data_IF_760958536405
#
_entry.id   IF_760958536405
#
_cell.length_a   1.000
_cell.length_b   1.000
_cell.length_c   1.000
_cell.angle_alpha   90.00
_cell.angle_beta   90.00
_cell.angle_gamma   90.00
#
_symmetry.space_group_name_H-M   'P 1'
#
loop_
_entity.id
_entity.type
_entity.pdbx_description
1 polymer ?
#
# COMPACT_ATOMS: atom_id res chain seq x y z
N UNK A 1 -43.45 -4.35 -9.02
CA UNK A 1 -42.18 -5.21 -8.36
C UNK A 1 -42.13 -5.39 -7.24
N UNK A 2 -43.02 -6.23 -6.94
CA UNK A 2 -43.66 -7.06 -5.38
C UNK A 2 -41.80 -7.65 -4.93
N UNK A 3 -41.74 -7.59 -3.16
CA UNK A 3 -40.73 -7.49 -2.46
C UNK A 3 -40.26 -9.17 -2.93
N UNK A 4 -40.87 -10.60 -3.39
CA UNK A 4 -40.82 -11.53 -3.76
C UNK A 4 -39.91 -11.41 -5.08
N UNK A 5 -40.48 -10.76 -5.83
CA UNK A 5 -39.06 -11.04 -6.93
C UNK A 5 -38.19 -9.89 -7.05
N UNK A 6 -38.17 -9.56 -6.28
CA UNK A 6 -36.54 -8.73 -5.93
C UNK A 6 -35.62 -9.61 -5.10
N UNK A 7 -36.31 -10.50 -4.14
CA UNK A 7 -35.73 -11.44 -3.61
C UNK A 7 -35.39 -13.14 -4.46
N UNK A 8 -35.87 -12.93 -5.87
CA UNK A 8 -35.58 -13.84 -6.84
C UNK A 8 -34.75 -13.35 -7.67
N UNK A 9 -34.24 -12.22 -8.00
CA UNK A 9 -33.36 -11.66 -8.59
C UNK A 9 -31.94 -11.53 -8.29
N UNK A 10 -32.03 -11.60 -6.81
CA UNK A 10 -31.21 -11.20 -5.85
C UNK A 10 -30.41 -12.58 -5.66
N UNK A 11 -31.11 -13.34 -5.55
CA UNK A 11 -30.76 -15.01 -5.71
C UNK A 11 -30.21 -15.53 -7.80
N UNK A 12 -30.58 -14.82 -8.47
CA UNK A 12 -29.83 -15.21 -9.36
C UNK A 12 -28.79 -14.27 -9.69
N UNK A 13 -28.95 -13.09 -9.30
CA UNK A 13 -27.68 -11.89 -8.85
C UNK A 13 -26.31 -12.61 -7.96
N UNK A 14 -26.74 -13.47 -7.26
CA UNK A 14 -25.80 -13.78 -6.24
C UNK A 14 -24.86 -15.33 -7.06
N UNK A 15 -25.64 -15.56 -7.47
CA UNK A 15 -25.46 -16.89 -8.66
C UNK A 15 -24.34 -16.91 -9.58
N UNK A 16 -24.70 -15.53 -10.35
CA UNK A 16 -24.07 -15.32 -11.51
C UNK A 16 -22.68 -14.06 -10.94
N UNK A 17 -22.62 -13.63 -9.98
CA UNK A 17 -21.66 -13.17 -9.34
C UNK A 17 -20.91 -13.11 -8.23
N UNK A 18 -21.60 -14.47 -7.71
CA UNK A 18 -20.89 -14.23 -6.36
C UNK A 18 -21.45 -13.27 -4.94
N UNK A 19 -20.83 -13.68 -3.84
CA UNK A 19 -20.67 -12.25 -3.03
C UNK A 19 -19.80 -11.19 -3.25
N UNK A 20 -19.86 -10.20 -2.44
CA UNK A 20 -19.53 -8.90 -2.71
C UNK A 20 -18.01 -9.58 -1.42
N UNK A 21 -16.89 -9.36 -2.19
CA UNK A 21 -15.58 -9.11 -1.49
C UNK A 21 -15.39 -8.67 0.12
N UNK A 22 -14.69 -8.88 1.22
CA UNK A 22 -14.71 -8.36 2.19
C UNK A 22 -13.83 -6.66 1.89
N UNK A 23 -13.99 -5.89 3.04
CA UNK A 23 -13.78 -4.80 2.34
C UNK A 23 -12.25 -4.34 2.95
N UNK A 24 -11.51 -3.64 1.73
CA UNK A 24 -10.15 -3.54 1.95
C UNK A 24 -10.27 -2.59 2.70
N UNK A 25 -8.97 -2.23 3.89
CA UNK A 25 -8.82 -1.43 4.63
C UNK A 25 -8.10 -0.16 3.50
N UNK A 26 -8.05 0.78 3.70
CA UNK A 26 -7.46 2.36 2.74
C UNK A 26 -5.90 1.70 2.90
N UNK A 27 -5.01 1.49 4.35
CA UNK A 27 -3.58 1.40 4.37
C UNK A 27 -3.27 0.02 3.33
N UNK A 28 -4.27 -0.99 3.04
CA UNK A 28 -3.60 -2.70 1.93
C UNK A 28 -3.97 -1.60 0.45
N UNK A 29 -4.48 -0.56 0.35
CA UNK A 29 -4.32 -0.15 -1.01
C UNK A 29 -2.90 0.43 -1.42
N UNK A 30 -2.01 1.01 -0.26
CA UNK A 30 -0.94 2.01 -0.66
C UNK A 30 0.39 1.25 0.02
N UNK A 31 1.11 1.39 -1.34
CA UNK A 31 2.53 0.85 -0.64
C UNK A 31 3.62 2.22 -0.60
N UNK A 32 4.18 2.01 0.03
CA UNK A 32 5.32 3.10 0.32
C UNK A 32 6.76 2.46 -0.05
N UNK A 33 6.97 3.53 -0.80
CA UNK A 33 8.43 3.57 -1.88
C UNK A 33 9.34 4.32 -1.34
N UNK A 34 10.41 4.29 -1.02
CA UNK A 34 11.34 5.27 -0.91
C UNK A 34 11.55 6.57 -2.29
N UNK A 35 11.03 7.71 -2.02
CA UNK A 35 11.71 8.75 -2.91
C UNK A 35 12.33 8.95 -3.52
N UNK A 36 14.41 8.34 -2.73
CA UNK A 36 15.71 7.88 -3.57
C UNK A 36 16.12 6.89 -3.34
N UNK A 37 17.02 6.39 -4.16
CA UNK A 37 17.49 5.06 -3.95
C UNK A 37 18.48 5.23 -2.75
N UNK A 38 18.65 4.40 -1.57
CA UNK A 38 19.59 4.28 -0.99
C UNK A 38 21.55 5.00 -2.01
N UNK A 39 22.09 5.64 -0.99
CA UNK A 39 23.01 6.28 -1.37
C UNK A 39 24.20 5.71 -0.30
N UNK A 40 25.14 4.81 -0.73
CA UNK A 40 25.68 3.57 0.00
C UNK A 40 26.59 4.55 0.81
N UNK A 41 27.08 5.78 0.79
CA UNK A 41 27.97 6.56 0.78
C UNK A 41 27.61 7.62 2.25
N UNK A 42 25.90 7.96 1.90
CA UNK A 42 25.61 8.57 3.06
C UNK A 42 25.81 8.34 4.37
N UNK A 43 25.75 6.99 4.49
CA UNK A 43 26.26 6.80 6.03
C UNK A 43 27.49 6.12 6.55
N UNK A 44 28.42 6.24 5.31
CA UNK A 44 30.11 5.97 5.38
C UNK A 44 30.99 7.02 6.37
N UNK A 45 30.59 8.09 7.61
CA UNK A 45 31.15 8.94 8.45
C UNK A 45 32.81 8.16 8.19
N UNK A 46 33.92 9.64 7.92
CA UNK A 46 35.15 8.98 8.49
C UNK A 46 35.41 10.49 9.07
N UNK A 47 35.53 10.14 10.35
CA UNK A 47 36.54 11.00 11.58
C UNK A 47 37.47 12.14 11.21
N UNK A 48 38.45 11.03 9.98
CA UNK A 48 39.81 11.27 9.90
C UNK A 48 40.03 12.05 8.61
N UNK A 49 38.96 12.11 7.75
CA UNK A 49 38.73 12.92 6.59
C UNK A 49 37.73 14.20 6.73
N UNK A 50 36.84 14.05 7.85
CA UNK A 50 36.31 15.31 8.73
C UNK A 50 37.04 16.28 9.07
N UNK A 51 38.42 15.39 10.36
CA UNK A 51 38.97 16.26 10.57
C UNK A 51 40.04 16.64 9.90
N UNK A 52 40.52 16.25 8.66
CA UNK A 52 41.51 17.02 7.59
C UNK A 52 40.60 18.60 7.24
N UNK A 53 39.69 17.83 6.71
CA UNK A 53 38.50 19.09 5.86
C UNK A 53 38.50 20.05 7.02
N UNK A 54 38.22 19.98 8.41
CA UNK A 54 37.86 21.27 9.07
C UNK A 54 38.75 21.42 9.88
N UNK A 55 40.30 20.83 10.07
CA UNK A 55 41.58 21.62 10.66
C UNK A 55 41.43 21.20 12.57
N UNK A 56 40.78 20.07 12.42
CA UNK A 56 40.28 19.55 13.95
C UNK A 56 41.44 18.91 14.60
#
# INVERSE_FOLDING_TARGET
MSHEETAAEAVTRKERFGALPERIRPEEMVQTTPAVPHDPDRDAYDPDEFAVRYGL
#
